data_IF_631829160745
#
_entry.id   IF_631829160745
#
_cell.length_a   1.000
_cell.length_b   1.000
_cell.length_c   1.000
_cell.angle_alpha   90.00
_cell.angle_beta   90.00
_cell.angle_gamma   90.00
#
_symmetry.space_group_name_H-M   'P 1'
#
loop_
_entity.id
_entity.type
_entity.pdbx_description
1 polymer ?
#
# COMPACT_ATOMS: atom_id res chain seq x y z
N UNK A 1 50.90 -43.44 19.81
CA UNK A 1 51.13 -42.12 20.90
C UNK A 1 49.76 -41.35 21.34
N UNK A 2 48.87 -41.46 22.54
CA UNK A 2 48.45 -40.39 22.44
C UNK A 2 48.04 -38.95 21.63
N UNK A 3 46.78 -37.80 22.34
CA UNK A 3 47.14 -36.90 22.06
C UNK A 3 46.94 -36.08 23.35
N UNK A 4 47.86 -35.21 23.29
CA UNK A 4 47.66 -34.32 24.71
C UNK A 4 46.37 -33.68 24.58
N UNK A 5 46.11 -32.90 25.71
CA UNK A 5 45.30 -32.04 25.63
C UNK A 5 46.38 -30.59 25.57
N UNK A 6 44.85 -29.78 24.92
CA UNK A 6 45.36 -28.42 24.15
C UNK A 6 44.64 -27.45 24.59
N UNK A 7 44.97 -26.71 25.06
CA UNK A 7 44.38 -25.19 25.41
C UNK A 7 43.28 -24.54 24.80
N UNK A 8 42.32 -24.01 24.89
CA UNK A 8 40.65 -23.53 24.24
C UNK A 8 41.46 -22.31 23.89
N UNK A 9 42.86 -21.79 23.20
CA UNK A 9 42.78 -20.65 22.61
C UNK A 9 43.84 -20.34 21.44
N UNK A 10 43.72 -19.40 20.11
CA UNK A 10 44.00 -19.11 19.05
C UNK A 10 45.79 -19.89 19.01
N UNK A 11 45.81 -20.92 17.59
CA UNK A 11 46.44 -21.21 17.74
C UNK A 11 47.94 -20.38 16.55
N UNK A 12 48.46 -19.86 17.06
CA UNK A 12 49.82 -19.25 16.90
C UNK A 12 50.52 -19.45 15.64
N UNK A 13 50.72 -20.47 15.91
CA UNK A 13 51.44 -21.31 14.31
C UNK A 13 50.40 -21.68 13.89
N UNK A 14 50.78 -20.91 11.89
CA UNK A 14 50.27 -21.18 11.11
C UNK A 14 49.75 -22.90 10.65
N UNK A 15 51.01 -23.22 10.55
CA UNK A 15 50.61 -24.30 10.13
C UNK A 15 50.25 -25.79 11.47
N UNK A 16 50.25 -25.63 12.31
CA UNK A 16 49.35 -26.61 13.39
C UNK A 16 48.39 -25.81 13.14
N UNK A 17 47.91 -24.62 12.72
CA UNK A 17 46.79 -24.25 13.26
C UNK A 17 45.72 -24.51 11.89
N UNK A 18 46.61 -24.33 10.56
CA UNK A 18 45.81 -25.49 9.43
C UNK A 18 45.85 -26.96 9.35
N UNK A 19 46.47 -27.53 10.22
CA UNK A 19 46.66 -28.85 10.05
C UNK A 19 45.72 -29.53 11.68
N UNK A 20 45.50 -28.35 12.45
CA UNK A 20 44.57 -28.31 13.47
C UNK A 20 42.97 -28.53 13.05
N UNK A 21 42.31 -27.09 12.20
CA UNK A 21 41.25 -26.58 11.73
C UNK A 21 41.15 -28.01 10.76
N UNK A 22 41.97 -28.34 9.48
CA UNK A 22 41.43 -29.67 8.52
C UNK A 22 41.25 -30.73 9.72
N UNK A 23 41.42 -31.80 10.52
CA UNK A 23 41.32 -32.34 11.62
C UNK A 23 39.95 -31.60 12.23
N UNK A 24 39.81 -30.97 12.84
CA UNK A 24 38.66 -30.15 13.73
C UNK A 24 37.56 -30.37 12.89
N UNK A 25 37.42 -29.66 11.46
CA UNK A 25 36.34 -29.78 10.65
C UNK A 25 35.73 -30.63 10.35
N UNK A 26 36.63 -31.54 9.69
CA UNK A 26 36.63 -32.77 9.01
C UNK A 26 35.88 -33.48 10.40
N UNK A 27 36.13 -33.57 11.61
CA UNK A 27 35.79 -34.20 12.47
C UNK A 27 34.39 -33.47 13.43
N UNK A 28 34.25 -32.42 13.12
CA UNK A 28 32.52 -31.37 13.03
C UNK A 28 31.52 -31.95 12.30
N UNK A 29 32.05 -32.09 11.10
CA UNK A 29 31.12 -32.72 9.78
C UNK A 29 30.74 -34.01 10.61
N UNK A 30 32.15 -35.12 10.62
CA UNK A 30 31.13 -36.25 10.55
C UNK A 30 30.41 -36.60 12.19
N UNK A 31 30.36 -35.35 13.16
CA UNK A 31 29.52 -35.10 13.99
C UNK A 31 28.41 -34.71 13.80
N UNK A 32 28.58 -34.27 12.79
CA UNK A 32 27.03 -33.82 12.42
C UNK A 32 26.05 -34.34 11.64
N UNK A 33 26.98 -35.16 11.06
CA UNK A 33 26.35 -36.30 10.51
C UNK A 33 25.98 -37.57 11.29
N UNK A 34 26.78 -37.58 12.20
CA UNK A 34 26.07 -38.67 13.23
C UNK A 34 25.25 -38.06 13.84
N UNK A 35 24.84 -36.91 14.12
CA UNK A 35 23.23 -35.91 15.19
C UNK A 35 22.36 -36.26 13.96
N UNK A 36 22.20 -35.86 12.66
CA UNK A 36 21.16 -35.85 11.30
C UNK A 36 20.44 -37.62 11.40
N UNK A 37 21.55 -38.42 11.17
CA UNK A 37 21.50 -39.64 10.88
C UNK A 37 20.79 -40.33 12.46
N UNK A 38 20.98 -39.99 13.15
CA UNK A 38 20.52 -40.25 14.64
C UNK A 38 19.07 -39.46 15.11
N UNK A 39 18.95 -38.97 14.78
CA UNK A 39 17.91 -37.94 15.22
C UNK A 39 16.96 -37.58 14.14
N UNK A 40 17.20 -37.65 12.91
CA UNK A 40 16.42 -37.19 12.02
C UNK A 40 16.13 -35.66 11.24
N UNK A 41 17.31 -34.92 11.23
CA UNK A 41 17.26 -33.68 11.40
C UNK A 41 18.64 -33.23 10.63
N UNK A 42 17.75 -32.48 9.58
CA UNK A 42 18.55 -31.40 8.86
C UNK A 42 19.60 -30.56 9.72
N UNK A 43 20.74 -30.42 9.12
CA UNK A 43 21.77 -29.25 9.87
C UNK A 43 22.35 -28.86 8.43
N UNK A 44 23.29 -27.76 8.88
CA UNK A 44 23.67 -26.66 8.17
C UNK A 44 25.20 -26.39 8.87
N UNK A 45 26.69 -26.47 8.15
CA UNK A 45 27.58 -25.90 8.84
C UNK A 45 28.32 -24.78 7.80
N UNK A 46 28.28 -23.51 8.35
CA UNK A 46 29.34 -22.64 7.66
C UNK A 46 30.57 -22.49 8.10
N UNK A 47 31.57 -22.46 7.59
CA UNK A 47 33.07 -21.98 7.95
C UNK A 47 33.77 -21.02 7.36
N UNK A 48 33.77 -19.51 7.68
CA UNK A 48 35.02 -18.99 6.73
C UNK A 48 36.20 -18.99 7.60
N UNK A 49 37.26 -18.97 6.89
CA UNK A 49 38.78 -18.36 7.70
C UNK A 49 39.28 -17.17 7.65
N UNK A 50 40.26 -17.00 8.19
CA UNK A 50 41.14 -15.82 8.24
C UNK A 50 41.39 -15.28 6.59
N UNK A 51 41.60 -16.72 5.66
CA UNK A 51 42.04 -15.65 4.44
C UNK A 51 40.49 -15.90 3.32
N UNK A 52 39.47 -15.82 4.15
CA UNK A 52 37.89 -15.88 3.33
C UNK A 52 37.82 -16.93 2.52
N UNK A 53 38.47 -18.04 2.79
CA UNK A 53 37.82 -19.35 2.21
C UNK A 53 36.86 -19.76 3.05
N UNK A 54 35.72 -19.98 2.10
CA UNK A 54 34.20 -20.62 2.58
C UNK A 54 34.72 -22.14 2.64
N UNK A 55 34.30 -23.02 3.56
CA UNK A 55 34.03 -24.23 3.60
C UNK A 55 32.12 -24.86 4.40
N UNK A 56 31.67 -25.44 3.41
CA UNK A 56 30.70 -25.67 4.14
C UNK A 56 30.23 -27.61 3.77
N UNK A 57 29.05 -27.60 4.66
CA UNK A 57 28.56 -28.87 4.85
C UNK A 57 27.22 -28.84 4.91
N UNK A 58 25.98 -29.41 4.05
CA UNK A 58 24.37 -30.00 4.49
C UNK A 58 24.56 -31.25 4.94
N UNK A 59 23.66 -31.54 5.49
CA UNK A 59 23.19 -32.76 5.56
C UNK A 59 21.84 -33.13 4.38
N UNK A 60 21.46 -32.26 3.66
CA UNK A 60 20.98 -32.76 2.47
C UNK A 60 21.89 -32.65 1.23
N UNK A 61 21.38 -32.64 0.01
CA UNK A 61 22.03 -32.54 -1.44
C UNK A 61 22.30 -31.24 -1.47
N UNK A 62 21.92 -30.37 -1.00
CA UNK A 62 21.61 -28.83 -1.31
C UNK A 62 21.73 -28.37 -0.31
N UNK A 63 22.76 -27.04 -0.52
CA UNK A 63 22.74 -25.49 0.30
C UNK A 63 21.64 -25.16 0.94
N UNK A 64 21.29 -24.60 -0.25
CA UNK A 64 20.62 -23.21 -0.30
C UNK A 64 19.20 -23.47 0.07
N UNK A 65 18.42 -25.18 -0.49
CA UNK A 65 17.16 -25.10 0.33
C UNK A 65 17.11 -25.18 1.74
N UNK A 66 18.50 -25.45 2.38
CA UNK A 66 18.49 -25.54 3.86
C UNK A 66 18.56 -23.41 4.30
N UNK A 67 19.04 -23.11 3.55
CA UNK A 67 19.34 -21.50 4.29
C UNK A 67 17.89 -20.84 3.44
N UNK A 68 16.82 -21.17 2.41
CA UNK A 68 15.63 -20.67 2.19
C UNK A 68 14.73 -21.05 3.26
N UNK A 69 14.84 -22.44 4.02
CA UNK A 69 13.54 -22.36 4.48
C UNK A 69 14.37 -21.89 6.36
N UNK A 70 15.50 -21.54 6.36
CA UNK A 70 16.48 -20.84 7.42
C UNK A 70 15.71 -19.46 7.09
N UNK A 71 15.62 -18.76 6.56
CA UNK A 71 14.84 -17.19 6.17
C UNK A 71 13.56 -17.20 6.16
N UNK A 72 13.03 -18.28 5.29
CA UNK A 72 11.63 -18.30 5.63
C UNK A 72 11.28 -18.60 7.38
N UNK A 73 11.56 -19.22 7.70
CA UNK A 73 11.48 -19.23 9.54
C UNK A 73 11.96 -18.09 9.89
N UNK A 74 13.10 -17.83 9.79
CA UNK A 74 13.01 -16.45 10.53
C UNK A 74 12.57 -15.10 9.97
N UNK A 75 12.32 -15.35 9.12
CA UNK A 75 11.00 -13.76 8.63
C UNK A 75 9.82 -14.02 8.88
N UNK A 76 9.34 -15.34 9.06
CA UNK A 76 8.12 -15.76 9.61
C UNK A 76 8.00 -15.53 11.58
N UNK A 77 8.60 -16.00 12.57
CA UNK A 77 8.72 -15.99 13.49
C UNK A 77 9.21 -14.29 13.97
N UNK A 78 9.95 -13.54 12.98
CA UNK A 78 9.96 -11.87 13.36
C UNK A 78 8.54 -11.31 13.00
N UNK A 79 7.95 -11.72 12.13
CA UNK A 79 6.40 -10.94 12.02
C UNK A 79 5.76 -11.71 13.08
N UNK A 80 5.72 -12.54 14.04
CA UNK A 80 4.93 -12.94 15.20
C UNK A 80 5.40 -11.66 16.15
N UNK A 81 6.44 -11.44 16.03
CA UNK A 81 7.44 -10.24 17.43
C UNK A 81 6.77 -9.38 16.80
N UNK A 82 6.46 -9.15 15.66
CA UNK A 82 6.73 -7.56 14.88
C UNK A 82 4.82 -7.00 15.38
N UNK A 83 3.98 -6.95 15.86
CA UNK A 83 2.70 -7.07 16.33
C UNK A 83 2.62 -5.66 17.18
N UNK A 84 3.95 -5.35 17.74
CA UNK A 84 3.81 -3.80 18.36
C UNK A 84 4.24 -2.92 17.43
N UNK A 85 5.18 -2.33 17.07
CA UNK A 85 5.79 -1.42 16.00
C UNK A 85 6.88 -0.95 15.18
N UNK A 86 6.90 -1.97 13.88
CA UNK A 86 7.83 -1.80 13.51
C UNK A 86 7.49 -2.12 12.10
N UNK A 87 6.57 -1.52 11.30
CA UNK A 87 6.13 -1.73 9.85
C UNK A 87 7.56 -1.52 8.98
N UNK A 88 8.00 -0.23 9.48
CA UNK A 88 8.88 0.08 8.52
C UNK A 88 10.32 -0.49 8.85
N UNK A 89 10.87 -1.42 9.25
CA UNK A 89 12.10 -1.61 8.95
C UNK A 89 11.60 -3.40 8.54
N UNK A 90 10.85 -3.94 8.67
CA UNK A 90 9.94 -4.87 7.72
C UNK A 90 10.12 -4.68 6.14
N UNK A 91 9.59 -3.42 5.86
CA UNK A 91 10.15 -3.44 4.64
C UNK A 91 10.98 -2.72 3.82
N UNK A 92 12.32 -2.56 4.73
CA UNK A 92 13.71 -2.44 4.39
C UNK A 92 14.39 -3.40 4.58
N UNK A 93 13.93 -4.46 5.26
CA UNK A 93 14.90 -5.88 5.16
C UNK A 93 14.31 -6.57 3.49
N UNK A 94 12.99 -6.28 3.00
CA UNK A 94 12.32 -6.80 2.21
C UNK A 94 12.97 -6.07 0.87
N UNK A 95 12.92 -4.47 0.53
CA UNK A 95 13.74 -3.87 -0.51
C UNK A 95 15.41 -4.19 -0.25
N UNK A 96 15.99 -4.12 0.88
CA UNK A 96 17.10 -4.96 0.57
C UNK A 96 17.30 -6.41 0.12
N UNK A 97 16.45 -7.51 0.23
CA UNK A 97 16.62 -8.50 -0.26
C UNK A 97 16.01 -8.41 -1.45
N UNK A 98 15.02 -7.96 -2.59
CA UNK A 98 14.61 -7.66 -3.80
C UNK A 98 15.37 -7.30 -4.23
N UNK A 99 15.92 -6.04 -3.75
CA UNK A 99 17.25 -5.59 -4.37
C UNK A 99 18.69 -6.18 -4.78
N UNK A 100 18.83 -7.34 -3.85
CA UNK A 100 20.28 -7.97 -3.80
C UNK A 100 20.24 -9.55 -5.07
N UNK A 101 18.84 -9.92 -4.57
CA UNK A 101 18.20 -10.44 -6.28
C UNK A 101 18.36 -10.26 -7.50
N UNK A 102 17.71 -8.70 -7.04
CA UNK A 102 17.79 -7.55 -9.01
C UNK A 102 19.68 -7.58 -9.23
N UNK A 103 20.68 -7.32 -8.10
CA UNK A 103 21.77 -6.75 -8.51
C UNK A 103 22.79 -8.16 -8.72
N UNK A 104 21.76 -9.10 -8.22
CA UNK A 104 22.48 -10.58 -9.13
C UNK A 104 22.09 -10.84 -10.30
N UNK A 105 20.63 -10.49 -10.17
CA UNK A 105 20.48 -10.67 -11.75
C UNK A 105 20.64 -9.99 -12.85
N UNK A 106 21.84 -8.79 -13.20
CA UNK A 106 22.17 -8.17 -13.16
C UNK A 106 23.89 -8.14 -13.79
N UNK A 107 24.07 -8.65 -12.47
CA UNK A 107 25.69 -9.39 -12.43
C UNK A 107 26.25 -10.81 -13.52
N UNK A 108 25.00 -11.39 -14.12
CA UNK A 108 25.16 -12.31 -14.89
C UNK A 108 25.43 -13.43 -14.45
N UNK A 109 26.03 -13.88 -13.26
CA UNK A 109 26.32 -14.83 -12.81
C UNK A 109 25.15 -16.39 -11.98
N UNK A 110 24.78 -16.43 -13.70
CA UNK A 110 24.05 -18.38 -13.80
C UNK A 110 23.19 -18.27 -14.38
N UNK A 111 24.02 -17.85 -16.08
CA UNK A 111 22.99 -18.04 -17.44
C UNK A 111 22.79 -19.74 -17.26
N UNK A 112 23.41 -20.65 -16.99
CA UNK A 112 23.27 -22.19 -17.07
C UNK A 112 22.24 -22.85 -16.34
N UNK A 113 21.56 -22.33 -15.31
CA UNK A 113 20.85 -23.04 -14.15
C UNK A 113 19.29 -22.12 -14.18
N UNK A 114 19.25 -21.38 -15.10
CA UNK A 114 18.05 -20.79 -15.08
C UNK A 114 17.10 -21.76 -16.23
N UNK A 115 16.36 -22.26 -15.67
CA UNK A 115 15.06 -22.79 -16.99
C UNK A 115 14.46 -21.52 -17.39
N UNK A 116 14.00 -21.67 -18.15
CA UNK A 116 13.05 -20.63 -19.48
C UNK A 116 11.80 -20.36 -19.01
N UNK A 117 11.16 -20.76 -18.08
CA UNK A 117 9.87 -20.90 -17.51
C UNK A 117 9.85 -19.88 -16.33
N UNK A 118 10.78 -19.14 -15.65
CA UNK A 118 11.30 -18.20 -14.71
C UNK A 118 10.61 -16.70 -15.69
N UNK A 119 11.07 -16.16 -16.41
CA UNK A 119 11.13 -15.22 -17.16
C UNK A 119 9.51 -15.21 -18.00
N UNK A 120 9.74 -16.23 -18.30
CA UNK A 120 8.00 -16.33 -18.97
C UNK A 120 6.86 -16.61 -18.20
N UNK A 121 6.92 -16.75 -16.49
CA UNK A 121 5.93 -16.96 -15.88
C UNK A 121 6.42 -15.16 -15.55
N UNK A 122 6.80 -14.38 -15.66
CA UNK A 122 7.16 -13.11 -14.82
C UNK A 122 6.39 -12.02 -16.17
N UNK A 123 6.46 -12.50 -17.26
CA UNK A 123 5.77 -11.89 -18.66
C UNK A 123 4.06 -12.07 -18.65
N UNK A 124 4.13 -13.34 -18.66
CA UNK A 124 2.46 -13.02 -17.94
C UNK A 124 1.92 -12.74 -16.89
N UNK A 125 2.79 -12.38 -15.85
CA UNK A 125 1.90 -11.51 -14.71
C UNK A 125 2.06 -10.23 -15.00
N UNK A 126 2.82 -9.52 -15.86
CA UNK A 126 2.80 -8.27 -16.21
C UNK A 126 2.10 -7.95 -17.70
N UNK A 127 1.27 -9.03 -18.34
CA UNK A 127 0.57 -9.14 -19.38
C UNK A 127 -0.89 -9.09 -18.32
N UNK A 128 -1.22 -9.82 -17.64
CA UNK A 128 -2.58 -9.64 -16.42
C UNK A 128 -2.61 -8.66 -15.70
N UNK A 129 -1.39 -7.92 -15.58
CA UNK A 129 -1.47 -6.79 -14.68
C UNK A 129 -1.68 -5.41 -15.58
N UNK A 130 -0.88 -5.45 -16.65
CA UNK A 130 -1.28 -4.15 -17.56
C UNK A 130 -2.70 -4.43 -18.28
N UNK A 131 -3.46 -5.78 -18.61
CA UNK A 131 -5.10 -6.03 -18.82
C UNK A 131 -6.09 -5.41 -17.86
N UNK A 132 -5.56 -5.73 -16.49
CA UNK A 132 -6.68 -5.30 -15.61
C UNK A 132 -6.40 -3.57 -15.36
N UNK A 133 -5.30 -2.78 -15.25
CA UNK A 133 -4.81 -1.86 -15.79
C UNK A 133 -5.82 -0.90 -16.84
N UNK A 134 -5.90 -1.79 -18.21
CA UNK A 134 -6.86 -0.78 -19.44
C UNK A 134 -8.72 -0.95 -18.77
N UNK A 135 -8.47 -2.45 -18.33
CA UNK A 135 -9.86 -2.20 -18.07
C UNK A 135 -10.37 -1.30 -16.44
N UNK A 136 -9.11 -1.06 -15.47
CA UNK A 136 -9.49 0.23 -14.57
C UNK A 136 -9.79 1.49 -15.06
N UNK A 137 -8.71 1.55 -16.01
CA UNK A 137 -8.48 2.81 -17.26
C UNK A 137 -10.10 3.19 -17.74
N UNK A 138 -10.93 2.70 -18.76
CA UNK A 138 -11.95 2.18 -19.11
C UNK A 138 -13.15 2.56 -18.05
N UNK A 139 -13.48 2.38 -16.64
CA UNK A 139 -14.00 2.15 -16.12
C UNK A 139 -14.26 3.08 -15.52
N UNK A 140 -12.48 3.68 -15.50
CA UNK A 140 -12.57 5.28 -14.44
C UNK A 140 -13.39 6.13 -15.73
N UNK A 141 -12.68 6.42 -17.46
CA UNK A 141 -13.01 6.66 -18.49
C UNK A 141 -14.86 6.60 -18.19
N UNK A 142 -15.44 5.74 -18.14
CA UNK A 142 -17.24 5.14 -18.09
C UNK A 142 -17.81 6.43 -16.78
N UNK A 143 -17.18 6.13 -15.63
CA UNK A 143 -17.36 6.70 -13.95
C UNK A 143 -17.71 8.40 -14.20
N UNK A 144 -16.45 8.85 -15.23
CA UNK A 144 -16.18 10.20 -15.32
C UNK A 144 -17.24 10.94 -15.94
N UNK A 145 -17.65 9.89 -17.64
CA UNK A 145 -18.68 10.45 -18.37
C UNK A 145 -20.07 10.94 -17.92
N UNK A 146 -20.45 9.64 -16.44
CA UNK A 146 -21.61 9.85 -15.80
C UNK A 146 -21.92 10.39 -14.99
N UNK A 147 -20.70 11.04 -14.47
CA UNK A 147 -20.80 12.31 -13.74
C UNK A 147 -20.49 13.37 -14.17
N UNK A 148 -19.94 14.15 -15.76
CA UNK A 148 -20.14 14.96 -16.04
C UNK A 148 -21.69 15.00 -16.74
N UNK A 149 -22.41 13.99 -17.08
CA UNK A 149 -23.81 14.15 -17.50
C UNK A 149 -24.70 14.29 -16.19
N UNK A 150 -24.63 13.93 -15.29
CA UNK A 150 -25.69 14.04 -13.44
C UNK A 150 -25.47 15.37 -13.61
N UNK A 151 -24.18 15.95 -13.76
CA UNK A 151 -23.40 17.32 -13.52
C UNK A 151 -24.59 18.43 -14.47
N UNK A 152 -24.39 17.80 -15.74
CA UNK A 152 -25.26 18.43 -16.48
C UNK A 152 -26.83 18.61 -15.93
N UNK A 153 -27.26 17.51 -16.18
CA UNK A 153 -28.63 17.23 -15.36
C UNK A 153 -28.86 18.63 -14.15
N UNK A 154 -28.22 18.44 -13.37
CA UNK A 154 -28.58 19.21 -12.21
C UNK A 154 -28.06 21.03 -12.57
N UNK A 155 -27.69 20.90 -13.47
CA UNK A 155 -27.28 22.85 -13.32
C UNK A 155 -29.14 23.10 -14.71
N UNK A 156 -29.34 22.01 -15.50
CA UNK A 156 -30.20 22.11 -16.07
C UNK A 156 -31.56 22.29 -14.96
N UNK A 157 -31.88 21.27 -14.14
CA UNK A 157 -33.00 21.46 -12.61
C UNK A 157 -32.87 22.37 -12.44
N UNK A 158 -31.38 22.98 -12.16
CA UNK A 158 -31.23 24.01 -11.01
C UNK A 158 -31.69 25.30 -11.87
N UNK A 159 -31.69 25.53 -13.40
CA UNK A 159 -32.11 26.31 -13.93
C UNK A 159 -33.51 26.95 -14.19
N UNK A 160 -34.60 25.35 -14.19
CA UNK A 160 -35.90 25.06 -14.07
C UNK A 160 -36.58 25.70 -12.97
N UNK A 161 -35.85 25.49 -11.90
CA UNK A 161 -35.96 25.65 -10.53
C UNK A 161 -36.16 27.23 -10.34
N UNK A 162 -35.27 27.68 -10.49
CA UNK A 162 -34.89 29.60 -10.53
C UNK A 162 -35.82 30.18 -11.79
N UNK A 163 -35.86 29.29 -12.86
CA UNK A 163 -37.25 29.88 -13.66
C UNK A 163 -38.45 30.02 -13.00
N UNK A 164 -38.99 28.61 -12.44
CA UNK A 164 -40.27 28.88 -11.87
C UNK A 164 -40.60 29.61 -10.63
N UNK A 165 -39.33 29.80 -9.80
CA UNK A 165 -39.15 30.69 -8.37
C UNK A 165 -39.49 32.25 -8.79
N UNK A 166 -39.07 32.38 -10.47
CA UNK A 166 -39.46 33.53 -11.01
C UNK A 166 -40.59 33.95 -11.29
N UNK A 167 -41.05 33.30 -12.00
CA UNK A 167 -42.82 32.65 -12.63
C UNK A 167 -43.60 32.75 -11.37
N UNK A 168 -43.88 32.45 -10.34
CA UNK A 168 -44.34 32.22 -8.88
C UNK A 168 -44.27 33.37 -8.08
N UNK A 169 -42.94 33.86 -8.17
CA UNK A 169 -42.69 35.19 -7.38
C UNK A 169 -43.71 36.35 -8.05
N UNK A 170 -43.86 36.29 -9.79
CA UNK A 170 -43.81 37.37 -10.73
C UNK A 170 -45.64 37.20 -10.03
N UNK A 171 -46.55 36.11 -10.21
CA UNK A 171 -48.02 35.60 -10.07
C UNK A 171 -48.53 35.98 -9.30
N UNK A 172 -47.28 35.90 -7.74
CA UNK A 172 -47.36 36.31 -6.22
C UNK A 172 -48.16 37.90 -6.38
N UNK A 173 -46.67 38.66 -7.44
CA UNK A 173 -47.12 40.35 -6.88
C UNK A 173 -48.47 40.29 -8.29
N UNK A 174 -48.75 40.07 -9.18
CA UNK A 174 -49.87 40.34 -9.98
C UNK A 174 -51.06 39.82 -8.92
N UNK A 175 -51.08 39.06 -8.36
CA UNK A 175 -52.12 38.74 -7.21
C UNK A 175 -52.25 40.10 -6.02
N UNK A 176 -51.17 40.83 -5.46
CA UNK A 176 -51.26 41.73 -5.00
C UNK A 176 -51.84 42.83 -5.83
N UNK A 177 -51.84 42.86 -6.78
CA UNK A 177 -52.34 43.93 -7.56
C UNK A 177 -53.80 44.10 -7.77
N UNK A 178 -54.54 42.93 -8.40
CA UNK A 178 -55.61 42.71 -8.62
C UNK A 178 -56.42 42.65 -7.27
N UNK A 179 -56.34 42.84 -5.93
CA UNK A 179 -56.87 43.39 -4.53
C UNK A 179 -57.15 44.99 -4.45
N UNK A 180 -56.28 45.55 -4.84
CA UNK A 180 -56.34 47.17 -4.49
C UNK A 180 -57.77 47.66 -5.86
N UNK A 181 -58.39 46.29 -6.50
CA UNK A 181 -59.13 46.93 -7.68
C UNK A 181 -60.39 46.55 -7.75
N UNK A 182 -60.74 45.84 -6.47
CA UNK A 182 -61.81 44.79 -6.69
C UNK A 182 -63.00 45.47 -5.11
N UNK A 183 -62.69 46.85 -5.09
CA UNK A 183 -63.25 47.09 -3.39
C UNK A 183 -64.23 48.56 -3.48
N UNK A 184 -64.94 47.66 -5.18
CA UNK A 184 -66.25 49.11 -5.41
C UNK A 184 -67.17 48.30 -6.01
N UNK A 185 -68.44 47.30 -4.90
CA UNK A 185 -69.67 47.17 -5.44
C UNK A 185 -70.37 46.22 -4.51
N UNK A 186 -70.82 46.59 -2.88
CA UNK A 186 -71.40 46.51 -1.95
C UNK A 186 -71.67 45.05 -1.64
N UNK A 187 -70.97 44.73 -0.28
CA UNK A 187 -71.66 44.28 0.73
C UNK A 187 -73.03 42.86 0.81
N UNK A 188 -72.29 41.99 1.33
CA UNK A 188 -72.91 40.67 2.07
C UNK A 188 -72.47 39.58 2.12
N UNK A 189 -72.24 39.25 3.50
CA UNK A 189 -72.77 39.13 4.58
C UNK A 189 -71.78 39.05 5.78
N UNK A 190 -72.35 38.87 7.40
CA UNK A 190 -71.42 38.15 8.19
C UNK A 190 -71.47 36.68 7.96
N UNK A 191 -70.55 35.81 8.73
CA UNK A 191 -70.35 35.08 10.32
C UNK A 191 -69.31 35.55 10.74
N UNK A 192 -68.50 35.54 11.76
CA UNK A 192 -67.13 35.66 12.94
C UNK A 192 -66.80 34.12 13.39
N UNK A 193 -66.00 33.98 13.29
CA UNK A 193 -65.06 33.70 14.64
C UNK A 193 -63.67 33.77 13.96
N UNK A 194 -63.10 34.21 15.18
CA UNK A 194 -61.31 34.09 15.28
C UNK A 194 -61.13 32.98 16.60
N UNK A 195 -60.31 32.74 16.05
CA UNK A 195 -59.21 32.19 17.41
C UNK A 195 -58.04 31.90 17.23
N UNK A 196 -57.05 33.29 17.55
CA UNK A 196 -55.75 33.23 17.36
C UNK A 196 -55.22 32.60 18.63
N UNK A 197 -54.09 32.46 18.54
CA UNK A 197 -53.45 31.91 19.62
C UNK A 197 -51.73 32.39 18.87
N UNK A 198 -50.77 33.50 19.48
CA UNK A 198 -49.48 34.11 19.11
C UNK A 198 -48.77 33.87 20.21
N UNK A 199 -47.87 32.95 19.67
CA UNK A 199 -46.61 33.13 20.89
C UNK A 199 -45.43 32.51 19.99
N UNK A 200 -44.28 33.34 20.06
CA UNK A 200 -44.24 34.44 20.40
C UNK A 200 -42.64 35.14 19.74
N UNK A 201 -41.94 36.47 19.46
CA UNK A 201 -41.01 36.50 19.03
C UNK A 201 -40.20 37.54 20.23
N UNK A 202 -38.46 36.83 19.80
CA UNK A 202 -37.58 38.08 20.67
C UNK A 202 -36.66 37.93 19.79
N UNK A 203 -36.30 39.46 19.12
CA UNK A 203 -35.27 39.67 18.72
C UNK A 203 -34.40 39.82 19.38
N UNK A 204 -32.55 39.87 18.95
CA UNK A 204 -31.88 40.10 19.58
C UNK A 204 -30.65 40.21 18.86
N UNK A 205 -29.94 41.79 17.93
CA UNK A 205 -29.07 41.75 17.10
C UNK A 205 -27.52 41.80 18.17
N UNK A 206 -26.70 40.62 17.70
CA UNK A 206 -24.65 40.82 17.91
C UNK A 206 -24.66 40.73 16.40
N UNK A 207 -23.44 41.62 16.23
CA UNK A 207 -22.72 41.57 15.31
C UNK A 207 -21.76 40.44 14.37
N UNK A 208 -21.71 40.75 13.23
CA UNK A 208 -20.21 40.44 12.56
C UNK A 208 -19.51 39.02 13.20
N UNK A 209 -19.16 37.97 12.46
CA UNK A 209 -17.85 37.77 12.49
C UNK A 209 -17.56 37.12 10.72
N UNK A 210 -16.43 37.34 10.30
CA UNK A 210 -15.98 36.97 8.65
C UNK A 210 -15.38 35.50 9.48
N UNK A 211 -15.33 34.37 8.60
CA UNK A 211 -14.48 33.22 8.68
C UNK A 211 -15.21 32.44 7.49
N UNK A 212 -14.21 32.24 6.85
CA UNK A 212 -13.57 31.94 5.93
C UNK A 212 -12.93 30.74 6.46
N UNK A 213 -13.25 29.72 5.47
CA UNK A 213 -13.10 28.26 4.97
C UNK A 213 -13.28 28.18 3.68
N UNK A 214 -12.35 28.77 2.80
CA UNK A 214 -11.65 28.53 1.27
C UNK A 214 -10.70 26.63 1.25
N UNK A 215 -12.00 26.07 1.22
CA UNK A 215 -10.75 25.15 1.19
C UNK A 215 -10.33 24.61 -0.30
N UNK A 216 -9.34 25.52 -0.47
CA UNK A 216 -8.32 25.65 -1.95
C UNK A 216 -7.83 24.15 -1.97
N UNK A 217 -8.48 23.69 -3.06
CA UNK A 217 -7.47 22.33 -3.68
C UNK A 217 -7.19 22.75 -4.91
N UNK A 218 -6.16 23.59 -4.69
CA UNK A 218 -4.97 24.05 -5.78
C UNK A 218 -4.22 22.70 -6.20
N UNK A 219 -4.96 21.35 -6.47
CA UNK A 219 -3.95 20.48 -6.94
C UNK A 219 -2.97 21.16 -7.86
N UNK A 220 -2.21 21.50 -8.00
CA UNK A 220 -1.26 21.53 -9.66
C UNK A 220 -1.20 20.76 -10.59
N UNK A 221 -2.03 20.79 -11.82
CA UNK A 221 -1.73 19.97 -12.88
C UNK A 221 -0.64 20.70 -13.29
N UNK A 222 1.04 19.72 -12.72
CA UNK A 222 1.98 19.08 -13.40
C UNK A 222 1.35 18.55 -14.92
N UNK A 223 1.88 18.80 -16.25
CA UNK A 223 1.89 17.97 -17.33
C UNK A 223 2.83 17.56 -16.94
N UNK A 224 2.00 16.27 -17.71
CA UNK A 224 2.89 15.08 -17.52
C UNK A 224 4.09 14.83 -19.38
N UNK A 225 3.97 15.64 -19.71
CA UNK A 225 4.70 15.89 -20.95
C UNK A 225 5.64 16.02 -21.61
N UNK A 226 7.05 15.75 -20.81
CA UNK A 226 8.64 15.52 -21.30
C UNK A 226 8.88 14.32 -21.36
N UNK A 227 9.02 13.12 -22.18
CA UNK A 227 9.71 12.14 -21.61
C UNK A 227 10.43 11.98 -22.90
N UNK A 228 11.78 12.89 -23.46
CA UNK A 228 11.95 13.22 -25.02
C UNK A 228 13.04 11.71 -24.34
N UNK A 229 13.52 10.88 -25.44
CA UNK A 229 14.65 9.84 -25.96
C UNK A 229 16.02 11.31 -25.65
N UNK A 230 16.97 10.74 -25.21
CA UNK A 230 18.23 10.61 -25.45
C UNK A 230 18.74 9.77 -24.32
#
# INVERSE_FOLDING_TARGET
MGRGRVELKRIENMINRQVTFSKRRNGLFKKTHEISVLCDVQLALIVFTDKGKLYEYSTDSCMDQLLERYEDHYYSDRQLVATGTESQGQWLVEYNRLKAKLELHYMGENLDSLSLKEPQNLEQQIDKALKLNQLMCDSISELQRKEKAIKEQNTMLAKQIKEREKTVAQQLLWEQQDDDNVLNTSSFLLQHQHSSLNIGGINQKVATQVRGNELDLTLDLYPISSWHLV
#
